data_IF_305067784671
#
_entry.id   IF_305067784671
#
_cell.length_a   1.000
_cell.length_b   1.000
_cell.length_c   1.000
_cell.angle_alpha   90.00
_cell.angle_beta   90.00
_cell.angle_gamma   90.00
#
_symmetry.space_group_name_H-M   'P 1'
#
loop_
_entity.id
_entity.type
_entity.pdbx_description
1 polymer ?
#
# COMPACT_ATOMS: atom_id res chain seq x y z
N UNK A 1 -10.03 15.53 -5.80
CA UNK A 1 -9.16 16.05 -4.63
C UNK A 1 -8.22 16.00 -5.44
N UNK A 2 -7.21 16.56 -6.20
CA UNK A 2 -5.77 16.16 -6.68
C UNK A 2 -5.11 15.91 -5.79
N UNK A 3 -4.46 14.81 -6.24
CA UNK A 3 -3.05 14.22 -5.71
C UNK A 3 -1.97 14.58 -5.81
N UNK A 4 -1.19 15.63 -4.99
CA UNK A 4 0.09 16.39 -5.15
C UNK A 4 1.11 15.50 -6.15
N UNK A 5 1.24 15.59 -6.95
CA UNK A 5 2.29 15.27 -8.04
C UNK A 5 3.39 15.25 -7.36
N UNK A 6 3.87 15.26 -6.13
CA UNK A 6 5.21 15.23 -5.46
C UNK A 6 5.72 13.87 -5.17
N UNK A 7 7.23 13.84 -5.20
CA UNK A 7 7.67 12.40 -4.78
C UNK A 7 7.32 11.62 -3.62
N UNK A 8 6.99 10.41 -4.33
CA UNK A 8 6.57 9.36 -3.25
C UNK A 8 7.35 8.23 -2.56
N UNK A 9 7.58 8.26 -1.22
CA UNK A 9 8.72 7.68 -1.05
C UNK A 9 8.23 6.19 -0.33
N UNK A 10 8.43 4.80 -0.49
CA UNK A 10 8.31 3.89 -0.43
C UNK A 10 9.03 3.08 0.11
N UNK A 11 8.94 2.58 1.22
CA UNK A 11 9.83 2.01 2.20
C UNK A 11 9.47 0.30 2.02
N UNK A 12 10.15 -0.10 1.60
CA UNK A 12 10.34 -1.95 1.70
C UNK A 12 11.55 -2.60 2.19
N UNK A 13 11.24 -4.00 2.90
CA UNK A 13 12.46 -4.24 3.47
C UNK A 13 13.20 -5.19 2.47
N UNK A 14 14.65 -4.64 1.93
CA UNK A 14 15.30 -5.74 1.28
C UNK A 14 15.73 -7.05 1.69
N UNK A 15 15.39 -7.78 2.81
CA UNK A 15 16.22 -8.62 3.13
C UNK A 15 14.54 -10.26 3.01
N UNK A 16 13.21 -9.12 2.58
CA UNK A 16 12.12 -9.87 2.23
C UNK A 16 12.02 -10.21 0.82
N UNK A 17 12.04 -11.49 0.40
CA UNK A 17 12.11 -11.61 -1.14
C UNK A 17 10.85 -11.43 -1.86
N UNK A 18 9.58 -11.49 -1.19
CA UNK A 18 8.16 -10.90 -1.37
C UNK A 18 8.44 -9.56 -1.52
N UNK A 19 8.97 -8.72 -0.84
CA UNK A 19 8.89 -6.81 -0.94
C UNK A 19 9.82 -6.83 -2.19
N UNK A 20 11.08 -7.52 -2.65
CA UNK A 20 11.67 -7.25 -3.44
C UNK A 20 11.16 -7.74 -4.74
N UNK A 21 10.37 -8.30 -4.71
CA UNK A 21 9.78 -9.04 -6.40
C UNK A 21 8.88 -7.98 -6.28
N UNK A 22 7.99 -7.76 -4.94
CA UNK A 22 6.87 -6.83 -5.53
C UNK A 22 7.30 -5.28 -5.80
N UNK A 23 8.46 -4.82 -5.73
CA UNK A 23 9.21 -3.43 -6.31
C UNK A 23 9.99 -3.64 -7.35
N UNK A 24 9.93 -5.19 -8.01
CA UNK A 24 10.23 -5.20 -9.24
C UNK A 24 9.08 -5.19 -10.11
N UNK A 25 8.65 -6.01 -9.59
CA UNK A 25 7.33 -5.80 -10.60
C UNK A 25 6.52 -4.32 -10.95
N UNK A 26 6.52 -3.79 -9.62
CA UNK A 26 5.97 -2.23 -9.40
C UNK A 26 6.99 -1.53 -10.95
N UNK A 27 8.80 -1.86 -10.52
CA UNK A 27 9.52 -0.96 -11.43
C UNK A 27 9.26 -0.99 -13.03
N UNK A 28 8.76 -2.30 -13.41
CA UNK A 28 8.53 -2.49 -14.84
C UNK A 28 7.49 -2.23 -15.32
N UNK A 29 5.89 -1.74 -14.13
CA UNK A 29 4.84 -1.05 -14.32
C UNK A 29 5.41 0.32 -14.37
N UNK A 30 6.39 1.14 -13.80
CA UNK A 30 6.70 1.71 -13.56
C UNK A 30 7.63 2.88 -14.77
N UNK A 31 8.02 1.53 -15.98
CA UNK A 31 9.33 1.71 -16.65
C UNK A 31 8.95 2.66 -17.89
N UNK A 32 7.83 2.90 -17.98
CA UNK A 32 6.88 4.29 -18.58
C UNK A 32 6.29 5.38 -18.02
N UNK A 33 6.67 5.73 -16.59
CA UNK A 33 6.88 6.91 -16.17
C UNK A 33 7.88 7.97 -15.68
N UNK A 34 7.23 8.94 -15.61
CA UNK A 34 8.23 9.51 -14.88
C UNK A 34 8.37 9.21 -13.45
N UNK A 35 9.73 9.18 -13.14
CA UNK A 35 10.91 8.74 -11.49
C UNK A 35 10.14 9.48 -10.82
N UNK A 36 9.00 9.11 -10.19
CA UNK A 36 8.24 9.67 -8.84
C UNK A 36 7.97 8.35 -7.64
N UNK A 37 8.15 7.32 -7.84
CA UNK A 37 8.49 6.72 -6.70
C UNK A 37 9.95 6.59 -6.16
N UNK A 38 10.35 6.89 -5.40
CA UNK A 38 11.66 6.48 -4.50
C UNK A 38 11.61 5.07 -3.33
N UNK A 39 12.31 4.23 -4.08
CA UNK A 39 12.36 3.22 -3.57
C UNK A 39 13.29 3.54 -2.25
N UNK A 40 12.81 3.03 -0.39
CA UNK A 40 13.96 3.47 0.56
C UNK A 40 14.14 2.16 1.08
N UNK A 41 15.27 1.17 1.05
CA UNK A 41 15.59 -0.07 1.89
C UNK A 41 15.35 0.39 3.54
N UNK A 42 14.76 -0.38 3.90
CA UNK A 42 14.40 -0.69 5.47
C UNK A 42 15.30 -1.47 6.08
N UNK A 43 16.08 -2.41 5.88
CA UNK A 43 16.80 -3.50 5.98
C UNK A 43 17.82 -3.19 7.23
N UNK A 44 17.44 -4.29 8.36
CA UNK A 44 17.83 -3.71 9.51
C UNK A 44 17.76 -2.15 10.14
N UNK A 45 16.59 -1.59 10.17
CA UNK A 45 16.69 -0.21 10.43
C UNK A 45 15.37 0.23 11.28
N UNK A 46 15.04 -1.20 12.11
CA UNK A 46 14.00 -1.64 13.02
C UNK A 46 13.94 -0.40 14.02
N UNK A 47 15.01 0.41 14.62
CA UNK A 47 14.77 1.57 15.50
C UNK A 47 14.64 2.62 15.11
N UNK A 48 15.12 2.98 13.30
CA UNK A 48 14.80 4.09 11.96
C UNK A 48 13.36 4.15 12.36
N UNK A 49 12.59 2.88 12.02
CA UNK A 49 11.23 2.57 11.72
C UNK A 49 10.30 2.86 13.26
N UNK A 50 10.80 2.62 13.99
CA UNK A 50 10.21 2.72 15.79
C UNK A 50 10.05 4.06 16.08
N UNK A 51 11.30 4.97 15.63
CA UNK A 51 11.27 6.34 15.35
C UNK A 51 10.46 7.23 14.45
N UNK A 52 9.85 6.61 13.64
CA UNK A 52 8.83 7.05 12.65
C UNK A 52 7.29 6.64 13.08
N UNK A 53 7.22 5.93 14.17
CA UNK A 53 5.92 5.53 14.38
C UNK A 53 5.57 3.81 13.55
N UNK A 54 6.26 3.38 12.91
CA UNK A 54 6.20 2.24 11.96
C UNK A 54 6.89 0.97 13.33
N UNK A 55 5.72 0.56 13.54
CA UNK A 55 6.39 -0.64 14.18
C UNK A 55 7.03 -1.90 13.33
N UNK A 56 8.07 -2.37 13.19
CA UNK A 56 8.90 -3.27 12.56
C UNK A 56 8.44 -4.54 12.43
N UNK A 57 7.42 -5.04 13.58
CA UNK A 57 6.64 -6.37 12.84
C UNK A 57 5.39 -6.02 11.71
N UNK A 58 4.95 -4.72 12.12
CA UNK A 58 3.74 -4.75 10.64
C UNK A 58 4.52 -3.82 9.57
N UNK A 59 5.90 -3.70 10.09
CA UNK A 59 6.24 -2.97 8.79
C UNK A 59 6.50 -4.15 7.66
N UNK A 60 6.86 -5.11 7.85
CA UNK A 60 7.05 -6.10 7.45
C UNK A 60 5.89 -6.85 6.75
N UNK A 61 4.29 -6.51 7.53
CA UNK A 61 3.30 -7.10 6.60
C UNK A 61 2.78 -5.99 5.76
N UNK A 62 2.61 -4.74 6.02
CA UNK A 62 2.32 -3.68 5.61
C UNK A 62 3.25 -2.51 4.72
N UNK A 63 2.31 -2.24 3.39
CA UNK A 63 3.35 -1.62 3.09
C UNK A 63 2.79 0.15 2.80
N UNK A 64 4.27 0.73 3.46
CA UNK A 64 4.37 1.94 3.86
C UNK A 64 5.25 2.85 3.13
N UNK A 65 4.32 4.10 2.38
CA UNK A 65 4.61 5.13 2.01
C UNK A 65 4.49 6.64 2.43
N UNK A 66 5.34 7.97 2.18
CA UNK A 66 5.26 8.69 2.32
C UNK A 66 5.00 9.24 1.53
N UNK A 67 3.89 10.73 1.52
CA UNK A 67 3.57 11.32 0.52
C UNK A 67 4.82 12.75 0.48
N UNK A 68 4.42 13.58 -0.86
CA UNK A 68 5.44 14.77 -0.69
C UNK A 68 5.20 15.62 0.26
N UNK A 69 4.15 15.31 1.38
CA UNK A 69 3.95 16.19 2.22
C UNK A 69 4.88 15.74 3.38
N UNK A 70 5.22 14.48 3.85
CA UNK A 70 5.72 14.01 4.58
C UNK A 70 5.05 12.63 5.22
N UNK A 71 3.91 12.61 5.01
CA UNK A 71 2.79 11.59 6.03
C UNK A 71 2.71 10.42 4.99
N UNK A 72 3.21 9.74 6.57
CA UNK A 72 3.00 7.95 6.16
C UNK A 72 1.56 7.53 5.94
N UNK A 73 1.39 6.67 4.83
CA UNK A 73 0.06 6.03 4.57
C UNK A 73 1.00 4.74 4.60
N UNK A 74 -0.59 3.83 4.65
CA UNK A 74 -0.44 2.53 5.16
C UNK A 74 -1.29 1.18 4.52
N UNK A 75 -1.27 0.31 4.13
CA UNK A 75 -1.81 -0.64 3.93
C UNK A 75 -2.77 -0.05 2.44
N UNK A 76 -4.07 -0.20 2.53
CA UNK A 76 -4.56 -0.12 1.33
C UNK A 76 -4.76 1.80 1.19
N UNK A 77 -3.71 2.44 1.79
CA UNK A 77 -3.69 3.79 1.44
C UNK A 77 -2.30 4.03 0.59
N UNK A 78 -1.46 3.03 1.21
CA UNK A 78 -0.21 3.15 0.38
C UNK A 78 -0.53 2.52 -1.06
N UNK A 79 -1.32 1.74 -1.18
CA UNK A 79 -1.25 0.59 -2.28
C UNK A 79 -1.96 1.50 -3.51
N UNK A 80 -3.27 2.66 -2.89
CA UNK A 80 -3.94 3.38 -3.81
C UNK A 80 -3.01 4.57 -4.49
N UNK A 81 -2.07 5.09 -3.30
CA UNK A 81 -0.84 5.86 -3.44
C UNK A 81 -0.12 5.52 -4.63
N UNK A 82 0.53 4.07 -4.26
CA UNK A 82 1.77 3.72 -5.57
C UNK A 82 0.78 3.14 -6.80
N UNK A 83 -0.40 2.93 -6.81
CA UNK A 83 -1.15 2.29 -7.86
C UNK A 83 -1.48 3.89 -8.83
N UNK A 84 -1.73 4.98 -8.26
CA UNK A 84 -2.56 6.09 -9.16
C UNK A 84 -1.00 7.01 -9.58
N UNK A 85 0.18 6.49 -9.17
CA UNK A 85 1.38 6.80 -9.70
C UNK A 85 1.48 6.17 -11.34
N UNK A 86 1.23 4.60 -11.33
CA UNK A 86 1.38 3.89 -12.45
C UNK A 86 0.14 4.03 -13.29
N UNK A 87 0.44 4.74 -14.57
CA UNK A 87 -1.15 4.97 -15.11
C UNK A 87 -1.56 3.82 -15.82
N UNK A 88 -1.39 2.65 -16.14
CA UNK A 88 -1.44 1.71 -16.36
C UNK A 88 -2.87 0.78 -15.25
N UNK A 89 -2.09 0.95 -14.34
CA UNK A 89 -3.08 1.12 -12.51
C UNK A 89 -3.81 2.38 -12.17
N UNK A 90 -4.17 3.02 -12.84
CA UNK A 90 -4.59 3.90 -12.14
C UNK A 90 -5.99 4.18 -12.41
N UNK A 91 -6.91 3.63 -13.84
CA UNK A 91 -8.23 3.38 -13.56
C UNK A 91 -8.85 2.13 -12.04
N UNK A 92 -7.81 1.30 -11.57
CA UNK A 92 -7.89 0.32 -10.60
C UNK A 92 -7.91 1.30 -9.19
N UNK A 93 -6.55 2.27 -9.01
CA UNK A 93 -6.82 2.64 -8.23
C UNK A 93 -7.96 3.73 -8.38
N UNK A 94 -8.18 4.18 -9.00
CA UNK A 94 -9.46 5.35 -9.54
C UNK A 94 -10.95 4.50 -8.80
N UNK A 95 -11.14 3.04 -9.34
CA UNK A 95 -12.39 2.03 -8.55
C UNK A 95 -12.11 1.74 -7.45
N UNK A 96 -10.75 1.66 -6.98
CA UNK A 96 -10.64 1.71 -5.50
C UNK A 96 -11.05 2.53 -4.14
N UNK A 97 -10.12 3.89 -5.17
CA UNK A 97 -10.24 4.82 -4.48
C UNK A 97 -11.72 5.46 -4.66
N UNK A 98 -12.60 5.06 -5.22
CA UNK A 98 -14.05 6.11 -5.00
C UNK A 98 -15.02 6.05 -3.64
N UNK A 99 -15.53 6.67 -3.41
CA UNK A 99 -15.92 6.67 -1.56
C UNK A 99 -17.49 5.84 -1.52
N UNK A 100 -17.68 5.66 -2.93
CA UNK A 100 -19.32 4.93 -2.88
C UNK A 100 -18.29 3.58 -3.10
N UNK A 101 -17.41 2.83 -3.09
CA UNK A 101 -17.03 1.36 -3.38
C UNK A 101 -16.52 0.56 -1.94
N UNK A 102 -15.61 1.99 -1.67
CA UNK A 102 -15.65 1.42 -0.15
C UNK A 102 -16.01 1.01 1.11
N UNK A 103 -17.39 1.75 1.42
CA UNK A 103 -18.76 0.65 1.96
C UNK A 103 -19.22 -0.43 1.31
N UNK A 104 -19.87 -0.52 -0.11
CA UNK A 104 -19.92 -1.27 -0.54
C UNK A 104 -19.10 -2.81 -0.80
N UNK A 105 -17.73 -2.76 -0.80
CA UNK A 105 -16.51 -3.76 -0.86
C UNK A 105 -16.85 -4.22 0.73
N UNK A 106 -16.27 -2.66 2.09
CA UNK A 106 -16.65 -3.36 2.71
C UNK A 106 -17.67 -4.36 3.71
N UNK A 107 -18.85 -3.86 3.58
CA UNK A 107 -19.99 -4.65 3.36
C UNK A 107 -20.08 -5.94 2.55
N UNK A 108 -19.45 -6.19 1.19
CA UNK A 108 -19.41 -7.27 0.61
C UNK A 108 -18.36 -8.18 1.26
N UNK A 109 -17.45 -7.71 2.14
CA UNK A 109 -16.08 -8.87 2.29
C UNK A 109 -16.98 -9.08 3.88
N UNK A 110 -17.46 -7.99 4.33
CA UNK A 110 -18.18 -8.61 6.03
C UNK A 110 -18.94 -9.25 5.49
N UNK A 111 -19.95 -9.46 4.43
CA UNK A 111 -20.93 -10.30 4.05
C UNK A 111 -20.39 -11.93 3.74
N UNK A 112 -19.10 -11.50 3.23
CA UNK A 112 -18.17 -13.14 2.68
C UNK A 112 -17.68 -13.62 4.03
N UNK A 113 -17.18 -12.56 4.68
CA UNK A 113 -16.49 -13.67 6.09
C UNK A 113 -17.58 -13.90 6.91
N UNK A 114 -18.32 -12.87 6.81
CA UNK A 114 -19.73 -14.03 7.60
C UNK A 114 -20.27 -15.24 7.05
N UNK A 115 -20.55 -15.26 5.74
CA UNK A 115 -20.74 -16.60 5.42
C UNK A 115 -19.57 -17.26 5.52
N UNK A 116 -18.93 -17.11 5.29
CA UNK A 116 -17.60 -18.00 5.39
C UNK A 116 -17.37 -18.79 7.22
N UNK A 117 -17.55 -17.43 7.79
CA UNK A 117 -17.33 -18.02 9.19
C UNK A 117 -18.82 -18.33 10.02
N UNK A 118 -19.74 -18.43 9.28
CA UNK A 118 -21.17 -18.76 9.31
C UNK A 118 -21.33 -20.34 9.30
N UNK A 119 -19.89 -20.99 9.92
CA UNK A 119 -20.06 -22.32 10.12
C UNK A 119 -19.33 -22.68 11.30
N UNK A 120 -18.77 -21.53 12.00
CA UNK A 120 -18.61 -21.74 13.67
C UNK A 120 -18.95 -21.14 14.72
N UNK A 121 -19.91 -20.55 14.58
CA UNK A 121 -20.84 -20.14 15.54
C UNK A 121 -22.47 -20.15 15.70
N UNK A 122 -22.96 -21.23 16.49
CA UNK A 122 -23.62 -21.99 17.03
C UNK A 122 -22.92 -21.69 18.61
N UNK A 123 -24.05 -20.90 19.38
CA UNK A 123 -24.20 -21.17 20.95
C UNK A 123 -24.29 -19.42 21.40
#
# INVERSE_FOLDING_TARGET
MAMNSGKLTVFYDGACPVCVRDRRWYEKLEEHTEDSVQWLDITGRDDELRQLGIDPYHALRELHVQDAQGQIHREMAAYILLMARVPILKPVAWLIALPVIRPTLAWLYHRWVARRLGKRNET
#
